data_IF_147337521575
#
_entry.id   IF_147337521575
#
_cell.length_a   1.000
_cell.length_b   1.000
_cell.length_c   1.000
_cell.angle_alpha   90.00
_cell.angle_beta   90.00
_cell.angle_gamma   90.00
#
_symmetry.space_group_name_H-M   'P 1'
#
loop_
_entity.id
_entity.type
_entity.pdbx_description
1 polymer ?
#
# COMPACT_ATOMS: atom_id res chain seq x y z
N UNK A 1 15.60 -6.54 -13.89
CA UNK A 1 14.95 -5.02 -13.46
C UNK A 1 13.78 -5.55 -13.00
N UNK A 2 13.34 -5.13 -11.18
CA UNK A 2 11.95 -5.28 -11.01
C UNK A 2 10.95 -4.02 -10.74
N UNK A 3 10.21 -4.98 -11.59
CA UNK A 3 9.49 -3.67 -12.49
C UNK A 3 8.42 -2.98 -10.93
N UNK A 4 8.11 -1.89 -11.17
CA UNK A 4 7.49 -1.35 -9.72
C UNK A 4 6.29 -0.65 -10.41
N UNK A 5 5.05 -1.32 -9.86
CA UNK A 5 3.46 -1.32 -10.14
C UNK A 5 3.14 -0.61 -9.77
N UNK A 6 2.90 0.61 -9.48
CA UNK A 6 2.42 1.65 -9.17
C UNK A 6 0.87 1.71 -8.83
N UNK A 7 0.24 1.83 -7.62
CA UNK A 7 -1.42 1.59 -7.44
C UNK A 7 -1.53 2.96 -6.68
N UNK A 8 -2.49 3.56 -7.38
CA UNK A 8 -2.96 4.58 -6.85
C UNK A 8 -4.51 4.72 -6.20
N UNK A 9 -4.39 4.88 -4.30
CA UNK A 9 -5.48 4.61 -3.45
C UNK A 9 -6.58 5.70 -3.84
N UNK A 10 -6.29 6.92 -4.34
CA UNK A 10 -7.17 7.98 -4.81
C UNK A 10 -8.04 7.42 -6.38
N UNK A 11 -7.36 6.96 -7.10
CA UNK A 11 -8.09 6.52 -8.20
C UNK A 11 -8.82 4.87 -8.28
N UNK A 12 -8.84 4.53 -7.15
CA UNK A 12 -9.07 3.08 -6.87
C UNK A 12 -10.31 3.02 -6.02
N UNK A 13 -10.01 3.96 -4.81
CA UNK A 13 -10.77 4.08 -3.86
C UNK A 13 -11.61 5.33 -4.05
N UNK A 14 -10.86 6.59 -3.79
CA UNK A 14 -11.07 7.67 -4.03
C UNK A 14 -10.74 9.13 -2.52
N UNK A 15 -10.44 9.78 -2.08
CA UNK A 15 -9.94 11.26 -0.95
C UNK A 15 -10.29 9.90 -0.10
N UNK A 16 -11.50 9.01 0.48
CA UNK A 16 -11.93 8.41 2.05
C UNK A 16 -11.90 6.91 2.31
N UNK A 17 -10.11 6.41 2.11
CA UNK A 17 -9.94 5.07 2.65
C UNK A 17 -10.36 4.80 4.18
N UNK A 18 -11.65 4.32 4.23
CA UNK A 18 -12.55 4.39 5.85
C UNK A 18 -12.60 3.22 6.12
N UNK A 19 -12.57 2.46 5.04
CA UNK A 19 -13.35 1.14 5.27
C UNK A 19 -12.86 -0.46 5.10
N UNK A 20 -12.81 -1.62 6.23
CA UNK A 20 -11.81 -2.68 5.53
C UNK A 20 -12.63 -3.22 4.41
N UNK A 21 -13.43 -2.95 4.17
CA UNK A 21 -14.36 -3.42 2.32
C UNK A 21 -13.27 -2.94 0.98
N UNK A 22 -12.68 -1.79 1.45
CA UNK A 22 -11.88 -0.78 0.70
C UNK A 22 -10.45 -1.61 0.75
N UNK A 23 -10.07 -1.41 1.78
CA UNK A 23 -8.64 -2.22 1.93
C UNK A 23 -8.21 -3.65 1.46
N UNK A 24 -9.57 -4.30 1.55
CA UNK A 24 -9.46 -5.92 0.89
C UNK A 24 -9.46 -5.80 -0.31
N UNK A 25 -9.84 -4.68 -1.14
CA UNK A 25 -9.79 -4.16 -2.83
C UNK A 25 -8.25 -3.65 -3.25
N UNK A 26 -7.89 -2.88 -2.38
CA UNK A 26 -6.36 -2.86 -2.49
C UNK A 26 -5.84 -3.67 -2.28
N UNK A 27 -5.66 -4.61 -1.42
CA UNK A 27 -4.82 -5.98 -0.72
C UNK A 27 -5.04 -6.79 -1.94
N UNK A 28 -5.96 -7.33 -2.29
CA UNK A 28 -6.47 -7.64 -3.75
C UNK A 28 -5.21 -7.35 -5.06
N UNK A 29 -5.30 -6.25 -5.17
CA UNK A 29 -4.24 -5.29 -6.24
C UNK A 29 -2.92 -5.45 -6.16
N UNK A 30 -2.31 -5.61 -4.65
CA UNK A 30 -1.38 -5.92 -4.37
C UNK A 30 -0.68 -7.35 -4.15
N UNK A 31 -1.53 -8.28 -3.90
CA UNK A 31 -1.38 -9.58 -3.96
C UNK A 31 -1.21 -9.95 -5.41
N UNK A 32 -2.01 -9.98 -6.04
CA UNK A 32 -2.27 -9.71 -7.99
C UNK A 32 -1.32 -9.30 -8.28
N UNK A 33 -0.54 -8.25 -7.71
CA UNK A 33 1.11 -7.41 -8.57
C UNK A 33 2.39 -8.49 -8.15
N UNK A 34 2.05 -8.74 -6.87
CA UNK A 34 3.23 -9.58 -6.20
C UNK A 34 3.34 -11.24 -6.66
N UNK A 35 2.22 -11.70 -7.37
CA UNK A 35 2.48 -13.03 -7.80
C UNK A 35 2.70 -12.91 -9.22
N UNK A 36 2.52 -11.72 -9.97
CA UNK A 36 3.09 -11.48 -11.27
C UNK A 36 4.46 -11.39 -11.19
N UNK A 37 4.97 -11.08 -10.18
CA UNK A 37 6.57 -10.71 -9.98
C UNK A 37 6.71 -9.21 -10.26
N UNK A 38 5.86 -8.62 -9.86
CA UNK A 38 6.03 -6.88 -9.57
C UNK A 38 5.93 -6.62 -8.47
N UNK A 39 6.98 -5.41 -8.08
CA UNK A 39 7.04 -4.86 -6.53
C UNK A 39 5.86 -3.80 -6.37
N UNK A 40 4.89 -3.48 -5.66
CA UNK A 40 4.09 -2.57 -5.96
C UNK A 40 4.18 -1.36 -4.44
N UNK A 41 4.24 -0.15 -5.23
CA UNK A 41 3.87 1.78 -4.45
C UNK A 41 2.66 1.95 -4.55
N UNK A 42 2.50 1.40 -3.32
CA UNK A 42 0.97 2.29 -3.12
C UNK A 42 0.90 4.14 -3.06
N UNK A 43 0.30 4.71 -3.73
CA UNK A 43 0.61 6.14 -3.84
C UNK A 43 -0.78 6.63 -3.09
N UNK A 44 -0.65 7.41 -1.85
CA UNK A 44 -1.40 8.05 -1.10
C UNK A 44 -2.04 9.24 -1.57
N UNK A 45 -1.64 9.99 -2.81
CA UNK A 45 -1.37 11.61 -3.11
C UNK A 45 -3.25 11.44 -3.30
N UNK A 46 -3.86 12.85 -3.05
CA UNK A 46 -5.09 13.01 -2.99
C UNK A 46 -5.97 12.31 -1.84
N UNK A 47 -5.38 11.40 -1.17
CA UNK A 47 -6.21 10.48 -0.15
C UNK A 47 -6.22 11.51 0.99
N UNK A 48 -7.52 12.14 1.40
CA UNK A 48 -7.49 13.01 2.84
C UNK A 48 -7.67 11.98 3.83
N UNK A 49 -8.45 11.21 4.34
CA UNK A 49 -8.01 9.70 5.14
C UNK A 49 -8.09 8.53 5.04
N UNK A 50 -7.17 7.98 5.61
CA UNK A 50 -6.88 6.39 5.84
C UNK A 50 -6.87 6.20 7.42
N UNK A 51 -7.96 5.50 7.58
CA UNK A 51 -8.24 4.97 8.82
C UNK A 51 -7.41 3.22 9.15
N UNK A 52 -7.12 3.31 10.45
CA UNK A 52 -6.39 1.99 10.78
C UNK A 52 -7.31 0.48 10.20
N UNK A 53 -8.42 0.34 10.08
CA UNK A 53 -9.12 -0.60 9.82
C UNK A 53 -9.42 -0.38 8.15
N UNK A 54 -9.05 0.23 7.46
CA UNK A 54 -8.91 0.35 6.01
C UNK A 54 -7.34 -0.03 5.92
N UNK A 55 -6.46 0.36 6.37
CA UNK A 55 -4.54 0.24 6.54
C UNK A 55 -4.42 -1.51 6.92
N UNK A 56 -5.04 -2.06 8.05
CA UNK A 56 -4.77 -3.67 7.96
C UNK A 56 -5.12 -4.39 7.08
N UNK A 57 -6.38 -4.06 6.84
CA UNK A 57 -7.41 -4.84 5.49
C UNK A 57 -6.43 -4.77 3.99
N UNK A 58 -5.73 -3.72 4.32
CA UNK A 58 -5.17 -3.65 2.94
C UNK A 58 -3.90 -4.21 2.80
N UNK A 59 -3.27 -4.63 4.21
CA UNK A 59 -2.01 -4.92 4.34
C UNK A 59 -2.30 -6.61 4.70
N UNK A 60 -3.39 -6.96 5.03
CA UNK A 60 -3.60 -8.47 5.85
C UNK A 60 -3.10 -9.04 4.83
N UNK A 61 -2.13 -10.43 5.40
CA UNK A 61 -1.53 -11.60 4.81
C UNK A 61 -0.36 -11.29 3.42
N UNK A 62 0.19 -10.16 3.70
CA UNK A 62 1.41 -9.90 2.80
C UNK A 62 2.62 -10.66 3.73
N UNK A 63 2.79 -10.84 4.37
CA UNK A 63 3.91 -11.55 5.21
C UNK A 63 4.55 -13.10 4.34
N UNK A 64 3.96 -13.45 3.36
CA UNK A 64 4.49 -14.66 2.44
C UNK A 64 5.16 -14.17 1.69
N UNK A 65 4.74 -12.51 1.35
CA UNK A 65 6.21 -11.77 0.23
C UNK A 65 6.82 -10.77 1.13
N UNK A 66 6.60 -11.00 1.79
CA UNK A 66 7.85 -9.65 3.10
C UNK A 66 7.93 -10.42 4.27
N UNK A 67 9.26 -11.47 3.97
CA UNK A 67 9.55 -12.30 5.30
C UNK A 67 10.20 -11.88 6.05
N UNK A 68 10.82 -10.28 5.54
CA UNK A 68 11.24 -9.34 6.59
C UNK A 68 10.15 -8.02 6.47
N UNK A 69 9.22 -8.53 6.91
CA UNK A 69 8.25 -7.01 7.22
C UNK A 69 8.83 -6.04 8.86
N UNK A 70 10.22 -5.91 8.64
CA UNK A 70 10.73 -4.58 9.36
C UNK A 70 9.77 -3.76 8.68
N UNK A 71 8.67 -3.13 9.40
CA UNK A 71 7.81 -2.25 9.63
C UNK A 71 8.76 -0.78 9.36
N UNK A 72 10.17 -0.76 9.14
CA UNK A 72 10.30 0.78 8.69
C UNK A 72 8.89 1.22 8.17
N UNK A 73 7.72 1.41 8.41
CA UNK A 73 6.70 2.29 8.15
C UNK A 73 7.75 3.49 8.31
N UNK A 74 8.12 3.98 7.49
CA UNK A 74 8.89 5.39 7.56
C UNK A 74 7.55 6.45 7.16
N UNK A 75 6.94 6.33 8.33
CA UNK A 75 5.48 6.91 8.64
C UNK A 75 6.23 8.14 8.96
N UNK A 76 6.34 8.84 7.85
CA UNK A 76 6.94 10.32 7.84
C UNK A 76 5.48 11.41 7.77
N UNK A 77 5.12 11.17 9.30
CA UNK A 77 4.01 12.18 9.00
C UNK A 77 4.35 13.37 9.39
N UNK A 78 4.84 14.19 8.39
CA UNK A 78 5.29 15.29 8.14
C UNK A 78 3.84 16.14 8.44
N UNK A 79 3.87 16.29 10.07
CA UNK A 79 3.26 17.42 9.76
C UNK A 79 2.61 18.69 9.20
N UNK A 80 1.79 19.03 8.65
CA UNK A 80 1.42 20.50 7.58
C UNK A 80 2.30 20.72 6.82
N UNK A 81 2.18 19.21 5.69
CA UNK A 81 2.50 20.05 4.16
C UNK A 81 1.69 18.52 3.55
N UNK A 82 1.98 18.80 2.23
CA UNK A 82 1.15 17.88 1.57
C UNK A 82 2.40 17.18 0.96
N UNK A 83 3.10 16.09 1.13
CA UNK A 83 3.57 15.03 1.07
C UNK A 83 2.93 14.11 0.95
N UNK A 84 3.38 13.48 -0.80
CA UNK A 84 3.04 12.35 -1.07
C UNK A 84 3.38 11.59 -0.60
N UNK A 85 2.96 10.59 0.21
CA UNK A 85 3.17 9.56 1.01
C UNK A 85 3.06 8.11 -0.29
N UNK A 86 3.91 7.20 -0.15
CA UNK A 86 4.24 6.15 -1.36
C UNK A 86 4.43 4.67 -0.34
N UNK A 87 3.70 3.68 -0.17
CA UNK A 87 4.54 2.25 0.29
C UNK A 87 5.12 1.44 -0.46
N UNK A 88 6.24 1.35 -0.67
CA UNK A 88 6.89 0.49 -1.19
C UNK A 88 6.94 -0.90 -0.50
N UNK A 89 6.34 -2.11 -1.76
CA UNK A 89 6.41 -3.60 -0.88
C UNK A 89 7.19 -4.18 -1.89
N UNK A 90 8.36 -4.15 -1.83
CA UNK A 90 9.22 -5.23 -2.53
C UNK A 90 9.33 -6.78 -2.20
N UNK A 91 9.83 -7.35 -3.46
CA UNK A 91 9.48 -9.25 -3.20
C UNK A 91 10.90 -9.28 -2.97
N UNK A 92 10.98 -10.50 -1.74
CA UNK A 92 12.54 -10.72 -1.57
C UNK A 92 12.72 -11.83 -2.59
N UNK A 93 14.02 -11.72 -3.37
CA UNK A 93 14.74 -12.73 -3.83
C UNK A 93 15.04 -13.81 -3.08
N UNK A 94 14.35 -15.28 -3.83
CA UNK A 94 14.68 -16.16 -3.03
C UNK A 94 15.93 -16.94 -3.30
#
# INVERSE_FOLDING_TARGET
MDEIKAISLFAVIGPVCSTAVDGKKINTLIEAALQDGYSVNLDFHGVKLVTPSFYDAAVENLSPFLPELSLETTLFAADHQVGSFSLFIARCPR
#
